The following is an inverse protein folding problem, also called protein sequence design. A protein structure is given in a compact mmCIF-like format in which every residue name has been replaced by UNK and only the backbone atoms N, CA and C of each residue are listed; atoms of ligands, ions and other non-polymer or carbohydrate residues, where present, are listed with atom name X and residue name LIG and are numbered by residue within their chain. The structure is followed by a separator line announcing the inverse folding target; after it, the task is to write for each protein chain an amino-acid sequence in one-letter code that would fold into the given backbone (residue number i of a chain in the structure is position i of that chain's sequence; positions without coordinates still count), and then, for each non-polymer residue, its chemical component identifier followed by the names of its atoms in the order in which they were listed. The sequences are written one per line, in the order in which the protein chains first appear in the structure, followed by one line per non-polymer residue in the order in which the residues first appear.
data_IF_811225658064
#
_entry.id   IF_811225658064
#
_cell.length_a   1.000
_cell.length_b   1.000
_cell.length_c   1.000
_cell.angle_alpha   90.00
_cell.angle_beta   90.00
_cell.angle_gamma   90.00
#
_symmetry.space_group_name_H-M   'P 1'
#
loop_
_entity.id
_entity.type
_entity.pdbx_description
1 polymer ?
#
# COMPACT_ATOMS: atom_id res chain seq x y z
N UNK A 1 15.04 -54.53 7.80
CA UNK A 1 13.30 -54.84 8.75
C UNK A 1 12.99 -53.36 8.84
N UNK A 2 11.61 -52.83 8.78
CA UNK A 2 11.03 -51.62 8.97
C UNK A 2 11.03 -51.58 10.61
N UNK A 3 11.83 -51.28 11.46
CA UNK A 3 11.63 -50.79 12.62
C UNK A 3 10.19 -50.19 12.85
N UNK A 4 9.22 -50.41 13.46
CA UNK A 4 7.99 -49.87 13.55
C UNK A 4 8.88 -48.81 14.91
N UNK A 5 8.60 -47.83 15.13
CA UNK A 5 8.36 -46.79 15.71
C UNK A 5 7.66 -47.12 16.85
N UNK A 6 8.69 -46.73 18.34
CA UNK A 6 7.78 -47.23 19.03
C UNK A 6 6.59 -46.30 19.52
N UNK A 7 5.33 -46.51 20.04
CA UNK A 7 4.69 -45.70 20.28
C UNK A 7 4.82 -44.34 21.32
N UNK A 8 5.87 -44.15 22.62
CA UNK A 8 6.43 -43.37 22.91
C UNK A 8 6.97 -42.41 21.89
N UNK A 9 7.84 -42.85 20.72
CA UNK A 9 8.10 -42.53 20.05
C UNK A 9 7.51 -41.31 19.01
N UNK A 10 6.24 -42.04 19.01
CA UNK A 10 5.80 -41.58 18.10
C UNK A 10 5.17 -40.39 18.47
N UNK A 11 4.21 -40.43 19.56
CA UNK A 11 3.37 -39.69 20.78
C UNK A 11 4.58 -38.48 21.17
N UNK A 12 5.84 -38.46 20.78
CA UNK A 12 6.94 -37.33 21.47
C UNK A 12 6.78 -36.26 19.48
N UNK A 13 7.14 -36.96 19.27
CA UNK A 13 7.39 -36.65 17.38
C UNK A 13 5.87 -35.81 17.34
N UNK A 14 5.19 -36.06 17.77
CA UNK A 14 3.72 -35.90 17.01
C UNK A 14 3.60 -34.43 18.56
N UNK A 15 3.88 -34.28 19.63
CA UNK A 15 4.04 -32.86 20.63
C UNK A 15 5.24 -31.97 20.02
N UNK A 16 6.75 -32.38 19.17
CA UNK A 16 7.16 -31.77 19.06
C UNK A 16 6.74 -31.08 17.79
N UNK A 17 6.33 -31.50 16.69
CA UNK A 17 5.98 -30.90 15.58
C UNK A 17 4.60 -30.06 16.28
N UNK A 18 3.68 -30.54 16.98
CA UNK A 18 2.69 -29.50 17.09
C UNK A 18 3.44 -28.20 17.61
N UNK A 19 4.46 -28.07 18.65
CA UNK A 19 4.95 -26.83 19.26
C UNK A 19 5.39 -26.01 18.10
N UNK A 20 6.40 -26.76 16.75
CA UNK A 20 7.17 -25.91 15.83
C UNK A 20 5.70 -25.38 15.15
N UNK A 21 4.80 -26.64 14.38
CA UNK A 21 4.00 -25.45 13.67
C UNK A 21 2.65 -24.45 14.67
N UNK A 22 2.89 -25.08 15.64
CA UNK A 22 1.75 -23.33 16.36
C UNK A 22 2.88 -22.42 16.69
N UNK A 23 3.69 -22.62 16.97
CA UNK A 23 5.33 -21.34 16.68
C UNK A 23 4.91 -21.20 14.97
N UNK A 24 5.01 -21.46 14.10
CA UNK A 24 5.06 -21.51 13.14
C UNK A 24 3.57 -20.34 12.58
N UNK A 25 2.39 -20.84 13.35
CA UNK A 25 1.07 -20.35 12.74
C UNK A 25 1.26 -19.17 13.72
N UNK A 26 1.84 -18.89 15.01
CA UNK A 26 1.35 -17.59 15.77
C UNK A 26 2.57 -16.34 14.78
N UNK A 27 3.77 -16.98 14.28
CA UNK A 27 4.04 -15.58 13.86
C UNK A 27 3.44 -15.45 11.99
N UNK A 28 2.63 -16.71 11.54
CA UNK A 28 1.47 -16.08 10.74
C UNK A 28 0.32 -15.20 10.87
N UNK A 29 -0.13 -15.49 12.07
CA UNK A 29 -1.23 -14.68 12.48
C UNK A 29 -0.91 -12.99 12.89
N UNK A 30 0.38 -13.05 13.25
CA UNK A 30 0.95 -11.99 13.12
C UNK A 30 1.81 -11.24 12.19
N UNK A 31 1.48 -11.48 10.90
CA UNK A 31 2.02 -11.05 9.78
C UNK A 31 1.02 -10.06 9.43
N UNK A 32 1.65 -8.37 9.04
CA UNK A 32 0.94 -7.41 8.96
C UNK A 32 0.27 -7.12 7.71
N UNK A 33 -0.58 -8.44 7.30
CA UNK A 33 -1.44 -8.80 5.98
C UNK A 33 -2.49 -7.25 6.10
N UNK A 34 -2.63 -6.68 7.63
CA UNK A 34 -3.70 -5.44 7.61
C UNK A 34 -2.60 -4.06 7.08
N UNK A 35 -0.77 -4.14 7.32
CA UNK A 35 -0.38 -3.08 6.66
C UNK A 35 -0.49 -3.26 4.94
N UNK A 36 0.20 -4.78 4.38
CA UNK A 36 0.21 -4.65 3.13
C UNK A 36 -0.85 -4.10 2.51
N UNK A 37 -2.22 -4.75 3.26
CA UNK A 37 -3.61 -4.28 2.30
C UNK A 37 -3.41 -2.84 2.68
N UNK A 38 -3.45 -1.67 3.74
CA UNK A 38 -3.30 -0.67 3.69
C UNK A 38 -2.49 -0.06 2.38
N UNK A 39 -1.20 -0.63 2.09
CA UNK A 39 -0.01 0.41 1.48
C UNK A 39 -0.53 -0.02 0.11
N UNK A 40 -1.28 -1.02 -0.17
CA UNK A 40 -1.72 -1.41 -1.25
C UNK A 40 -2.92 -0.99 -2.06
N UNK A 41 -3.64 -0.41 -0.40
CA UNK A 41 -5.14 0.48 -0.98
C UNK A 41 -4.32 1.81 -1.11
N UNK A 42 -3.40 2.33 -0.31
CA UNK A 42 -2.53 3.63 -0.60
C UNK A 42 -2.15 3.94 -2.14
N UNK A 43 -1.17 2.53 -2.74
CA UNK A 43 -0.98 2.57 -3.61
C UNK A 43 -2.06 2.90 -4.92
N UNK A 44 -2.86 2.14 -5.06
CA UNK A 44 -4.18 2.23 -5.60
C UNK A 44 -4.37 3.35 -5.97
N UNK A 45 -4.92 4.27 -5.07
CA UNK A 45 -5.35 6.04 -4.85
C UNK A 45 -4.74 6.44 -5.11
N UNK A 46 -3.37 6.55 -4.99
CA UNK A 46 -2.46 7.32 -5.72
C UNK A 46 -2.32 7.18 -7.21
N UNK A 47 -2.55 6.18 -7.77
CA UNK A 47 -2.55 5.36 -9.12
C UNK A 47 -3.67 6.24 -9.73
N UNK A 48 -4.80 6.62 -9.19
CA UNK A 48 -6.00 6.75 -9.54
C UNK A 48 -6.09 8.77 -9.51
N UNK A 49 -5.64 9.08 -8.76
CA UNK A 49 -5.42 10.56 -8.32
C UNK A 49 -4.85 11.08 -9.18
N UNK A 50 -3.34 10.61 -9.77
CA UNK A 50 -2.53 10.37 -10.91
C UNK A 50 -3.44 10.24 -12.46
N UNK A 51 -4.50 9.44 -12.44
CA UNK A 51 -4.74 9.54 -13.99
C UNK A 51 -6.21 10.33 -14.37
N UNK A 52 -6.11 11.15 -12.96
CA UNK A 52 -7.41 12.35 -13.20
C UNK A 52 -8.47 11.91 -12.91
N UNK A 53 -8.89 10.89 -12.22
CA UNK A 53 -10.44 10.29 -12.03
C UNK A 53 -11.67 11.54 -12.06
N UNK A 54 -12.38 11.37 -12.73
CA UNK A 54 -13.34 12.71 -11.96
C UNK A 54 -14.10 12.27 -11.00
N UNK A 55 -14.32 10.79 -10.61
CA UNK A 55 -14.54 11.17 -9.45
C UNK A 55 -13.92 11.93 -8.18
N UNK A 56 -12.70 12.70 -8.19
CA UNK A 56 -12.68 13.04 -6.82
C UNK A 56 -12.84 14.63 -6.91
N UNK A 57 -12.70 15.17 -5.73
CA UNK A 57 -12.87 16.66 -5.35
C UNK A 57 -11.81 17.70 -6.71
N UNK A 58 -12.14 18.23 -7.27
CA UNK A 58 -11.50 19.19 -7.74
C UNK A 58 -11.32 20.36 -7.49
N UNK A 59 -10.04 21.12 -7.03
CA UNK A 59 -10.53 22.74 -6.78
C UNK A 59 -9.43 23.11 -7.31
N UNK A 60 -9.89 24.66 -7.73
CA UNK A 60 -8.29 25.42 -8.11
C UNK A 60 -7.99 26.34 -7.03
N UNK A 61 -6.74 26.12 -6.89
CA UNK A 61 -5.90 26.95 -5.69
C UNK A 61 -4.44 27.73 -6.40
N UNK A 62 -4.85 28.71 -5.73
CA UNK A 62 -3.57 29.68 -6.00
C UNK A 62 -1.92 29.29 -5.13
N UNK A 63 -0.90 29.09 -5.97
CA UNK A 63 0.48 28.93 -4.93
C UNK A 63 1.37 29.45 -5.46
N UNK A 64 2.02 30.65 -5.14
CA UNK A 64 2.76 31.55 -5.46
C UNK A 64 2.45 32.15 -6.81
N UNK A 65 0.85 32.49 -6.71
CA UNK A 65 0.75 33.17 -7.75
C UNK A 65 0.08 32.43 -9.13
N UNK A 66 0.54 31.55 -9.22
CA UNK A 66 -0.23 30.51 -10.04
C UNK A 66 -0.86 29.88 -9.71
N UNK A 67 -1.65 29.52 -10.89
CA UNK A 67 -3.25 28.95 -10.96
C UNK A 67 -2.92 27.24 -10.95
N UNK A 68 -3.26 26.52 -9.83
CA UNK A 68 -2.83 25.10 -9.92
C UNK A 68 -4.33 24.18 -9.68
N UNK A 69 -4.47 22.93 -10.33
CA UNK A 69 -5.41 22.43 -10.07
C UNK A 69 -5.01 21.39 -9.11
N UNK A 70 -5.85 21.07 -7.84
CA UNK A 70 -5.45 20.31 -6.69
C UNK A 70 -7.23 19.27 -6.82
N UNK A 71 -6.55 17.77 -6.88
CA UNK A 71 -6.99 16.25 -6.61
C UNK A 71 -6.72 15.99 -5.43
N UNK A 72 -8.42 15.49 -4.79
CA UNK A 72 -8.10 15.44 -3.23
C UNK A 72 -9.02 14.10 -3.25
N UNK A 73 -8.30 12.67 -2.47
CA UNK A 73 -9.13 11.81 -2.19
C UNK A 73 -9.51 11.98 -0.86
N UNK A 74 -10.91 11.71 -0.51
CA UNK A 74 -11.51 11.61 0.98
C UNK A 74 -10.77 10.52 1.78
N UNK A 75 -10.21 9.68 1.20
CA UNK A 75 -9.95 7.96 1.63
C UNK A 75 -8.79 8.59 2.61
N UNK A 76 -7.71 8.70 2.14
CA UNK A 76 -6.20 8.92 2.48
C UNK A 76 -6.09 10.13 2.91
N UNK A 77 -6.61 11.41 2.01
CA UNK A 77 -6.63 12.92 2.19
C UNK A 77 -5.21 13.40 1.56
N UNK A 78 -5.06 11.94 0.46
CA UNK A 78 -3.86 12.51 -0.41
C UNK A 78 -4.48 13.50 -1.56
N UNK A 79 -3.36 14.63 -1.92
CA UNK A 79 -3.90 15.57 -3.12
C UNK A 79 -2.44 15.83 -3.82
N UNK A 80 -3.03 15.21 -5.32
CA UNK A 80 -2.00 16.13 -6.00
C UNK A 80 -2.32 16.97 -6.90
N UNK A 81 -1.31 17.81 -7.45
CA UNK A 81 -1.41 19.14 -7.78
C UNK A 81 -1.17 19.11 -9.51
N UNK A 82 -1.71 19.61 -10.19
CA UNK A 82 -1.43 19.73 -12.13
C UNK A 82 -0.95 21.34 -12.05
N UNK A 83 -0.50 21.67 -12.74
CA UNK A 83 -0.34 23.14 -13.58
C UNK A 83 -1.53 23.52 -14.17
N UNK A 84 -2.45 23.80 -14.04
CA UNK A 84 -3.78 24.86 -14.82
C UNK A 84 -3.21 25.47 -15.79
N UNK A 85 -2.20 26.48 -15.84
CA UNK A 85 -2.21 27.38 -16.65
C UNK A 85 -1.00 27.14 -17.54
N UNK A 86 -0.60 28.30 -18.59
CA UNK A 86 0.88 28.02 -19.18
C UNK A 86 1.85 28.72 -18.57
N UNK A 87 1.46 29.37 -17.60
CA UNK A 87 2.60 30.22 -17.06
C UNK A 87 3.29 29.80 -16.13
N UNK A 88 2.56 28.71 -15.12
CA UNK A 88 3.29 27.93 -14.20
C UNK A 88 4.42 26.78 -15.33
N UNK A 89 3.75 26.28 -16.66
CA UNK A 89 4.62 25.43 -17.26
C UNK A 89 5.82 26.24 -17.80
N UNK A 90 5.65 27.66 -17.97
CA UNK A 90 6.60 28.60 -18.72
C UNK A 90 7.87 28.81 -17.89
N UNK A 91 7.67 28.64 -16.04
CA UNK A 91 8.35 29.11 -15.55
C UNK A 91 8.97 28.16 -14.67
N UNK A 92 8.20 26.89 -14.84
CA UNK A 92 8.87 26.40 -14.17
C UNK A 92 9.60 24.41 -15.00
N UNK A 93 9.08 24.88 -16.34
CA UNK A 93 9.26 23.56 -17.42
C UNK A 93 8.11 22.44 -16.77
N UNK A 94 7.95 21.19 -17.99
CA UNK A 94 6.90 20.56 -17.60
C UNK A 94 7.53 19.32 -16.95
N UNK A 95 7.20 18.31 -15.77
CA UNK A 95 7.56 17.44 -15.14
C UNK A 95 8.42 16.48 -15.85
N UNK A 96 7.80 16.62 -17.07
CA UNK A 96 8.51 15.46 -18.36
C UNK A 96 9.82 15.72 -19.40
N UNK A 97 10.29 17.05 -18.59
CA UNK A 97 11.64 17.40 -19.18
C UNK A 97 12.46 17.23 -18.41
N UNK A 98 12.63 16.73 -17.31
CA UNK A 98 13.31 16.69 -15.78
C UNK A 98 13.45 14.71 -15.89
#
# INVERSE_FOLDING_TARGET
MKQAFSLLELVFCIVILSFVFGFYYFIFLNSPQKIIKFNQQLFEEEKELLKKNNSYKKRDIVVNGYILLEYSSNKFNIKSLQAKDLTYINAFGNEKNF
#
